data_IF_778173856330
#
_entry.id   IF_778173856330
#
_cell.length_a   1.000
_cell.length_b   1.000
_cell.length_c   1.000
_cell.angle_alpha   90.00
_cell.angle_beta   90.00
_cell.angle_gamma   90.00
#
_symmetry.space_group_name_H-M   'P 1'
#
loop_
_entity.id
_entity.type
_entity.pdbx_description
1 polymer ?
#
# COMPACT_ATOMS: atom_id res chain seq x y z
N UNK A 1 -10.46 -106.67 -44.42
CA UNK A 1 -9.61 -106.08 -45.02
C UNK A 1 -9.35 -104.40 -44.06
N UNK A 2 -8.05 -104.76 -43.78
CA UNK A 2 -7.60 -103.21 -43.42
C UNK A 2 -8.19 -102.48 -42.22
N UNK A 3 -7.94 -102.21 -40.85
CA UNK A 3 -7.15 -101.85 -40.18
C UNK A 3 -6.84 -100.06 -39.86
N UNK A 4 -6.51 -99.23 -38.95
CA UNK A 4 -7.02 -97.84 -38.81
C UNK A 4 -7.83 -97.06 -38.26
N UNK A 5 -8.22 -96.77 -37.23
CA UNK A 5 -8.56 -96.15 -36.27
C UNK A 5 -8.27 -96.20 -34.92
N UNK A 6 -6.92 -96.33 -34.19
CA UNK A 6 -6.64 -96.55 -32.88
C UNK A 6 -5.72 -95.35 -32.33
N UNK A 7 -6.39 -94.35 -32.83
CA UNK A 7 -5.60 -92.83 -32.45
C UNK A 7 -6.98 -91.78 -31.61
N UNK A 8 -7.19 -91.63 -30.46
CA UNK A 8 -8.06 -90.35 -30.27
C UNK A 8 -8.28 -90.77 -28.40
N UNK A 9 -8.37 -92.12 -28.14
CA UNK A 9 -8.89 -92.05 -26.33
C UNK A 9 -8.43 -92.75 -25.58
N UNK A 10 -6.87 -92.62 -25.60
CA UNK A 10 -6.14 -93.04 -24.16
C UNK A 10 -5.29 -91.67 -24.39
N UNK A 11 -5.90 -90.26 -23.39
CA UNK A 11 -5.24 -89.67 -22.80
C UNK A 11 -5.86 -88.45 -22.05
N UNK A 12 -6.87 -89.29 -21.16
CA UNK A 12 -7.25 -88.67 -20.26
C UNK A 12 -7.10 -90.02 -18.39
N UNK A 13 -6.49 -88.90 -17.50
CA UNK A 13 -5.83 -89.88 -16.31
C UNK A 13 -4.65 -90.45 -16.41
N UNK A 14 -3.24 -89.21 -16.52
CA UNK A 14 -2.40 -89.76 -15.23
C UNK A 14 -1.66 -88.23 -15.31
N UNK A 15 -1.81 -87.34 -15.03
CA UNK A 15 -1.42 -86.14 -14.41
C UNK A 15 -0.69 -86.56 -12.47
N UNK A 16 0.30 -87.17 -12.95
CA UNK A 16 0.61 -87.61 -11.69
C UNK A 16 0.76 -86.80 -10.44
N UNK A 17 0.70 -86.75 -9.17
CA UNK A 17 0.70 -85.49 -8.58
C UNK A 17 2.19 -85.46 -8.20
N UNK A 18 3.22 -85.94 -8.65
CA UNK A 18 4.22 -85.54 -8.77
C UNK A 18 5.09 -84.94 -9.97
N UNK A 19 4.33 -84.39 -11.33
CA UNK A 19 4.28 -83.32 -12.10
C UNK A 19 4.44 -81.85 -11.43
N UNK A 20 3.60 -81.70 -10.18
CA UNK A 20 3.20 -80.30 -9.39
C UNK A 20 4.70 -80.26 -8.71
N UNK A 21 5.84 -81.05 -8.58
CA UNK A 21 6.44 -80.54 -7.76
C UNK A 21 8.47 -80.59 -8.81
N UNK A 22 8.27 -80.95 -9.92
CA UNK A 22 9.42 -80.43 -10.53
C UNK A 22 10.24 -79.44 -10.39
N UNK A 23 11.91 -79.34 -10.43
CA UNK A 23 12.77 -78.42 -10.03
C UNK A 23 12.54 -77.10 -10.82
N UNK A 24 11.95 -76.90 -11.69
CA UNK A 24 11.50 -75.67 -12.56
C UNK A 24 10.23 -74.88 -12.19
N UNK A 25 9.48 -75.20 -11.27
CA UNK A 25 8.21 -74.07 -10.63
C UNK A 25 8.09 -75.26 -9.16
N UNK A 26 9.24 -74.40 -7.85
CA UNK A 26 7.99 -74.25 -6.55
C UNK A 26 6.77 -74.28 -6.38
N UNK A 27 5.63 -74.75 -6.37
CA UNK A 27 3.91 -74.23 -6.18
C UNK A 27 4.47 -73.45 -5.04
N UNK A 28 4.82 -74.03 -3.96
CA UNK A 28 4.87 -73.65 -2.53
C UNK A 28 5.29 -72.28 -2.46
N UNK A 29 6.60 -72.35 -2.99
CA UNK A 29 7.39 -71.02 -3.03
C UNK A 29 6.70 -69.82 -3.95
N UNK A 30 5.70 -69.98 -5.09
CA UNK A 30 5.09 -69.07 -5.58
C UNK A 30 3.13 -68.83 -4.62
N UNK A 31 2.99 -69.98 -4.02
CA UNK A 31 2.31 -69.42 -3.34
C UNK A 31 2.23 -68.37 -2.30
N UNK A 32 3.59 -69.04 -1.84
CA UNK A 32 4.20 -68.13 -0.32
C UNK A 32 4.39 -66.81 -1.16
N UNK A 33 5.01 -66.31 -2.61
CA UNK A 33 5.17 -65.25 -2.89
C UNK A 33 3.75 -64.35 -3.31
N UNK A 34 2.64 -65.03 -3.28
CA UNK A 34 1.30 -64.47 -3.87
C UNK A 34 0.53 -64.48 -2.76
N UNK A 35 0.74 -64.38 -1.46
CA UNK A 35 0.32 -64.61 -0.22
C UNK A 35 1.16 -63.67 0.39
N UNK A 36 1.98 -63.33 0.25
CA UNK A 36 2.83 -61.91 0.43
C UNK A 36 2.54 -60.62 -0.35
N UNK A 37 2.20 -61.20 -1.06
CA UNK A 37 1.87 -60.19 -2.50
C UNK A 37 0.48 -59.42 -2.15
N UNK A 38 -0.90 -60.46 -1.30
CA UNK A 38 -1.98 -60.02 -1.44
C UNK A 38 -1.70 -59.47 0.11
N UNK A 39 -0.77 -59.35 1.22
CA UNK A 39 -0.92 -58.60 2.05
C UNK A 39 -0.28 -57.46 1.60
N UNK A 40 0.95 -57.58 0.57
CA UNK A 40 1.11 -55.87 0.71
C UNK A 40 0.15 -55.02 -0.56
N UNK A 41 -1.15 -55.84 -1.30
CA UNK A 41 -2.22 -55.50 -1.62
C UNK A 41 -2.95 -54.86 -0.75
N UNK A 42 -3.50 -55.20 0.15
CA UNK A 42 -4.36 -55.18 1.23
C UNK A 42 -3.58 -53.83 2.12
N UNK A 43 -2.52 -53.86 2.39
CA UNK A 43 -1.65 -52.69 2.69
C UNK A 43 -1.47 -51.44 1.99
N UNK A 44 -1.29 -51.61 0.62
CA UNK A 44 -1.48 -50.44 -0.05
C UNK A 44 -2.74 -49.92 -0.08
N UNK A 45 -3.82 -50.63 0.09
CA UNK A 45 -5.30 -50.19 0.00
C UNK A 45 -5.29 -49.63 0.96
N UNK A 46 -4.96 -49.51 2.41
CA UNK A 46 -5.24 -48.61 3.02
C UNK A 46 -4.48 -47.53 3.24
N UNK A 47 -3.26 -47.54 2.60
CA UNK A 47 -2.68 -46.09 2.42
C UNK A 47 -3.34 -45.46 1.18
N UNK A 48 -3.66 -45.53 0.34
CA UNK A 48 -4.40 -45.01 -0.58
C UNK A 48 -5.94 -44.79 -0.22
N UNK A 49 -6.37 -45.21 1.02
CA UNK A 49 -7.72 -44.67 1.39
C UNK A 49 -7.14 -43.60 2.16
N UNK A 50 -6.23 -43.52 2.86
CA UNK A 50 -5.80 -42.52 3.98
C UNK A 50 -5.27 -41.26 3.02
N UNK A 51 -4.28 -41.98 2.26
CA UNK A 51 -3.81 -40.36 0.90
C UNK A 51 -4.82 -40.06 0.57
N UNK A 52 -6.28 -40.38 0.86
CA UNK A 52 -7.88 -39.84 -0.27
C UNK A 52 -8.09 -38.72 1.18
N UNK A 53 -8.26 -39.33 2.26
CA UNK A 53 -8.66 -38.24 3.74
C UNK A 53 -7.80 -37.36 3.46
N UNK A 54 -6.52 -37.45 3.13
CA UNK A 54 -5.57 -36.12 3.80
C UNK A 54 -5.78 -35.64 2.61
N UNK A 55 -5.78 -35.40 1.44
CA UNK A 55 -6.21 -34.69 0.16
C UNK A 55 -7.62 -34.11 0.10
N UNK A 56 -8.56 -34.91 1.00
CA UNK A 56 -9.48 -34.22 0.87
C UNK A 56 -9.40 -33.40 2.18
N UNK A 57 -8.99 -33.39 2.84
CA UNK A 57 -8.64 -32.68 4.41
C UNK A 57 -7.82 -31.31 3.58
N UNK A 58 -6.73 -31.30 2.93
CA UNK A 58 -5.86 -30.23 2.37
C UNK A 58 -6.71 -29.82 0.89
N UNK A 59 -7.75 -30.34 0.18
CA UNK A 59 -8.58 -29.34 -0.69
C UNK A 59 -9.32 -28.93 0.21
N UNK A 60 -10.07 -28.65 1.71
CA UNK A 60 -10.95 -27.92 2.47
C UNK A 60 -10.01 -26.76 2.99
N UNK A 61 -8.93 -27.20 3.76
CA UNK A 61 -8.12 -25.78 3.74
C UNK A 61 -7.22 -24.85 3.10
N UNK A 62 -6.87 -25.30 1.77
CA UNK A 62 -6.75 -24.87 0.63
C UNK A 62 -7.95 -23.70 -0.10
N UNK A 63 -9.35 -24.48 0.22
CA UNK A 63 -10.67 -23.51 -0.14
C UNK A 63 -10.86 -22.37 1.33
N UNK A 64 -10.53 -22.94 2.46
CA UNK A 64 -10.66 -22.33 3.37
C UNK A 64 -9.38 -20.69 2.98
N UNK A 65 -8.09 -21.17 3.13
CA UNK A 65 -7.00 -20.08 2.75
C UNK A 65 -7.47 -19.18 1.57
N UNK A 66 -8.07 -20.07 0.08
CA UNK A 66 -8.14 -18.74 -0.26
C UNK A 66 -9.35 -17.66 -0.05
N UNK A 67 -10.27 -18.11 0.38
CA UNK A 67 -11.44 -17.44 1.18
C UNK A 67 -10.89 -16.12 1.82
N UNK A 68 -9.52 -16.92 3.01
CA UNK A 68 -9.04 -15.61 4.05
C UNK A 68 -7.74 -14.51 2.48
N UNK A 69 -7.21 -15.07 1.78
CA UNK A 69 -6.90 -14.52 0.79
C UNK A 69 -7.83 -13.44 -0.01
N UNK A 70 -8.77 -13.81 -0.43
CA UNK A 70 -10.10 -12.92 -0.93
C UNK A 70 -10.19 -11.55 -0.14
N UNK A 71 -10.24 -12.04 1.10
CA UNK A 71 -11.04 -11.14 2.14
C UNK A 71 -9.56 -10.22 2.63
N UNK A 72 -8.47 -10.72 2.30
CA UNK A 72 -7.26 -9.90 2.50
C UNK A 72 -6.73 -8.92 1.58
N UNK A 73 -6.91 -9.65 0.31
CA UNK A 73 -7.06 -8.11 -0.50
C UNK A 73 -8.42 -7.38 -0.99
N UNK A 74 -9.35 -7.68 -0.66
CA UNK A 74 -10.80 -6.70 -0.54
C UNK A 74 -9.83 -5.54 0.95
N UNK A 75 -9.43 -6.21 1.72
CA UNK A 75 -9.17 -5.00 2.76
C UNK A 75 -7.46 -4.07 2.38
N UNK A 76 -6.88 -4.88 1.55
CA UNK A 76 -5.46 -4.32 1.34
C UNK A 76 -6.11 -2.78 0.08
N UNK A 77 -7.23 -3.43 -0.74
CA UNK A 77 -7.63 -2.09 -1.69
C UNK A 77 -8.30 -1.28 -1.03
N UNK A 78 -9.10 -1.88 0.12
CA UNK A 78 -9.70 -0.73 1.06
C UNK A 78 -9.01 0.30 1.45
N UNK A 79 -7.46 -0.02 2.07
CA UNK A 79 -6.63 0.61 2.88
C UNK A 79 -5.69 1.28 2.01
N UNK A 80 -5.36 0.98 0.46
CA UNK A 80 -4.75 1.61 -0.35
C UNK A 80 -5.75 2.66 -0.59
N UNK A 81 -6.92 2.87 -0.81
CA UNK A 81 -7.79 3.51 -1.54
C UNK A 81 -8.09 4.55 -0.56
N UNK A 82 -7.71 4.51 0.75
CA UNK A 82 -7.90 5.56 2.12
C UNK A 82 -6.42 6.23 2.08
N UNK A 83 -5.55 5.51 1.71
CA UNK A 83 -3.70 6.03 1.90
C UNK A 83 -4.04 6.70 0.53
N UNK A 84 -4.37 7.25 -0.62
CA UNK A 84 -4.37 7.77 -1.51
C UNK A 84 -5.13 9.15 -1.14
N UNK A 85 -6.40 9.27 -0.33
CA UNK A 85 -6.76 10.15 -0.09
C UNK A 85 -6.23 10.72 0.78
N UNK A 86 -5.48 10.47 1.93
CA UNK A 86 -4.72 10.96 2.94
C UNK A 86 -3.05 12.15 2.64
N UNK A 87 -2.98 11.78 1.59
CA UNK A 87 -1.60 12.34 0.81
C UNK A 87 -1.96 14.26 0.52
N UNK A 88 -1.90 14.89 1.62
CA UNK A 88 -1.82 16.49 1.36
C UNK A 88 -0.36 16.98 1.77
N UNK A 89 0.16 17.95 0.78
CA UNK A 89 1.10 18.25 0.26
C UNK A 89 0.92 19.85 -0.51
N UNK A 90 1.44 21.06 -0.04
CA UNK A 90 1.23 22.19 -0.63
C UNK A 90 2.72 22.79 -0.22
N UNK A 91 3.41 23.51 -1.64
CA UNK A 91 4.60 24.06 -1.70
C UNK A 91 4.44 25.31 -2.72
N UNK A 92 4.33 26.38 -2.05
CA UNK A 92 4.20 27.55 -3.45
C UNK A 92 5.09 28.91 -2.54
N UNK A 93 5.35 29.54 -3.76
CA UNK A 93 5.92 30.92 -3.54
C UNK A 93 5.11 32.46 -3.94
N UNK A 94 5.61 33.19 -3.31
CA UNK A 94 5.18 34.69 -4.26
C UNK A 94 5.55 34.67 -5.64
N UNK A 95 5.17 35.50 -6.78
CA UNK A 95 5.79 35.70 -8.18
C UNK A 95 6.30 37.09 -8.04
N UNK A 96 5.91 38.17 -7.07
CA UNK A 96 6.43 38.90 -7.24
C UNK A 96 7.00 40.13 -6.00
N UNK A 97 7.20 41.31 -5.54
CA UNK A 97 7.27 41.82 -4.39
C UNK A 97 5.92 42.51 -4.23
N UNK A 98 5.23 42.56 -2.89
CA UNK A 98 3.86 43.57 -2.48
C UNK A 98 4.04 44.06 -1.38
N UNK A 99 3.84 45.14 -1.40
CA UNK A 99 3.66 46.30 -0.06
C UNK A 99 4.19 47.85 -0.82
N UNK A 100 4.29 48.57 -0.24
CA UNK A 100 3.37 48.53 1.64
C UNK A 100 1.91 48.31 1.20
N UNK A 101 1.52 46.97 1.40
CA UNK A 101 0.03 47.05 2.05
C UNK A 101 -1.10 47.96 2.35
N UNK A 102 -2.03 48.34 2.49
CA UNK A 102 -2.93 50.11 3.37
C UNK A 102 -3.54 49.36 4.13
N UNK A 103 -4.35 47.90 4.37
CA UNK A 103 -4.85 47.46 5.32
C UNK A 103 -3.91 45.75 5.54
N UNK A 104 -4.67 44.67 6.57
CA UNK A 104 -4.45 43.49 6.75
C UNK A 104 -4.80 42.82 4.65
N UNK A 105 -3.38 42.17 4.24
CA UNK A 105 -3.92 41.43 3.04
C UNK A 105 -3.29 40.44 2.91
N UNK A 106 -4.27 39.59 2.41
CA UNK A 106 -4.42 38.04 2.08
C UNK A 106 -3.03 37.77 0.73
N UNK A 107 -1.98 37.18 1.50
CA UNK A 107 -0.72 36.71 0.02
C UNK A 107 -1.60 35.80 -0.82
N UNK A 108 -1.28 35.92 -2.21
CA UNK A 108 -1.70 35.11 -3.09
C UNK A 108 -0.03 34.23 -3.83
N UNK A 109 0.24 33.51 -3.20
CA UNK A 109 1.20 32.38 -3.78
C UNK A 109 0.98 31.97 -5.13
N UNK A 110 1.72 32.40 -6.06
CA UNK A 110 0.83 31.97 -7.33
C UNK A 110 1.52 30.54 -8.15
N UNK A 111 2.94 30.95 -7.40
CA UNK A 111 4.14 29.98 -8.05
C UNK A 111 4.05 28.41 -7.34
N UNK A 112 3.56 27.25 -8.11
CA UNK A 112 3.48 26.18 -6.95
C UNK A 112 4.45 25.37 -7.55
N UNK A 113 4.95 24.54 -6.75
CA UNK A 113 5.96 23.40 -6.83
C UNK A 113 5.05 22.70 -6.47
N UNK A 114 4.49 22.11 -5.55
CA UNK A 114 3.51 21.36 -5.03
C UNK A 114 2.31 21.71 -4.81
N UNK A 115 0.89 20.77 -5.44
CA UNK A 115 -0.09 21.01 -4.63
C UNK A 115 -0.79 19.66 -4.63
N UNK A 116 0.00 18.99 -3.51
CA UNK A 116 -0.43 17.26 -3.36
C UNK A 116 -2.25 17.54 -3.02
N UNK A 117 -3.06 16.75 -3.42
CA UNK A 117 -4.54 16.64 -3.03
C UNK A 117 -5.13 17.71 -3.23
N UNK A 118 -5.05 18.90 -3.80
CA UNK A 118 -5.29 19.56 -4.57
C UNK A 118 -6.14 20.84 -3.58
N UNK A 119 -5.82 20.84 -2.38
CA UNK A 119 -5.88 21.54 -0.84
C UNK A 119 -5.57 23.23 -1.01
N UNK A 120 -5.06 23.64 -1.66
CA UNK A 120 -4.51 25.11 -1.86
C UNK A 120 -4.75 25.91 -3.07
N UNK A 121 -5.68 26.68 -3.19
CA UNK A 121 -5.97 27.58 -4.22
C UNK A 121 -5.01 28.40 -4.33
N UNK A 122 -4.83 28.92 -5.46
CA UNK A 122 -3.71 30.13 -6.23
C UNK A 122 -4.37 30.88 -6.76
N UNK A 123 -5.29 30.85 -6.51
CA UNK A 123 -6.55 31.83 -6.79
C UNK A 123 -7.03 32.95 -5.75
N UNK A 124 -6.65 32.36 -4.77
CA UNK A 124 -7.25 32.75 -3.46
C UNK A 124 -5.48 33.13 -2.09
N UNK A 125 -5.02 32.20 -2.53
CA UNK A 125 -3.83 32.16 -1.35
C UNK A 125 -4.43 30.87 -0.40
N UNK A 126 -5.33 30.85 -0.23
CA UNK A 126 -5.87 29.89 1.07
C UNK A 126 -5.76 28.31 0.76
N UNK A 127 -5.08 27.67 1.85
CA UNK A 127 -5.61 26.17 1.70
C UNK A 127 -6.62 25.78 2.78
N UNK A 128 -7.42 24.86 2.59
CA UNK A 128 -8.44 24.19 2.91
C UNK A 128 -8.19 22.82 2.86
N UNK A 129 -8.26 22.53 4.54
CA UNK A 129 -8.23 21.18 4.72
C UNK A 129 -9.15 20.50 4.30
N UNK A 130 -8.70 19.49 3.46
CA UNK A 130 -9.48 18.38 2.95
C UNK A 130 -10.21 17.14 3.74
N UNK A 131 -9.62 16.80 4.77
CA UNK A 131 -9.78 16.01 5.86
C UNK A 131 -9.69 16.56 7.33
N UNK A 132 -10.11 16.03 8.72
CA UNK A 132 -9.57 15.91 9.93
C UNK A 132 -8.18 15.68 9.96
N UNK A 133 -7.39 16.23 10.78
CA UNK A 133 -6.12 15.28 11.11
C UNK A 133 -4.59 17.02 11.75
N UNK A 134 -3.54 16.43 11.64
CA UNK A 134 -3.02 17.58 12.34
C UNK A 134 -1.66 17.95 10.88
N UNK A 135 -1.85 19.19 10.35
CA UNK A 135 -1.38 19.77 9.26
C UNK A 135 -0.31 20.82 10.04
N UNK A 136 1.17 20.37 9.48
CA UNK A 136 2.67 21.08 9.62
C UNK A 136 2.62 22.56 8.44
N UNK A 137 2.50 23.44 8.94
CA UNK A 137 2.58 24.62 8.11
C UNK A 137 4.12 25.74 7.94
N UNK A 138 5.07 25.73 7.21
CA UNK A 138 6.10 26.68 7.68
C UNK A 138 5.88 27.75 6.23
N UNK A 139 5.90 28.95 7.04
CA UNK A 139 6.43 30.52 6.61
C UNK A 139 7.98 30.55 6.39
N UNK A 140 8.41 31.24 5.19
CA UNK A 140 9.26 32.39 4.66
C UNK A 140 9.23 33.34 4.38
N UNK A 141 9.27 34.58 4.62
CA UNK A 141 9.41 36.06 4.46
C UNK A 141 10.37 36.54 4.42
N UNK A 142 10.51 37.20 2.87
CA UNK A 142 11.72 37.69 2.62
C UNK A 142 11.55 39.55 2.85
N UNK A 143 12.58 40.19 3.06
CA UNK A 143 12.20 42.28 2.14
C UNK A 143 13.44 42.47 1.56
N UNK A 144 13.32 43.77 1.44
CA UNK A 144 14.72 44.59 1.71
C UNK A 144 14.55 45.47 2.90
N UNK A 145 15.63 45.54 3.86
CA UNK A 145 16.09 46.46 4.74
C UNK A 145 16.35 47.70 4.52
N UNK A 146 15.36 48.64 5.11
CA UNK A 146 15.39 49.92 5.15
C UNK A 146 15.18 50.55 5.77
N UNK A 147 14.96 52.17 6.27
CA UNK A 147 14.07 52.81 7.23
C UNK A 147 12.79 52.56 6.90
N UNK A 148 12.27 52.48 5.91
CA UNK A 148 11.00 52.55 5.42
C UNK A 148 10.41 51.09 5.01
N UNK A 149 11.47 50.07 5.31
CA UNK A 149 11.16 48.53 4.49
C UNK A 149 11.40 47.13 5.66
N UNK A 150 10.03 46.76 6.34
CA UNK A 150 10.26 45.44 6.87
C UNK A 150 9.14 44.81 6.63
N UNK A 151 9.30 43.74 7.04
CA UNK A 151 8.31 42.45 7.44
C UNK A 151 7.56 42.18 8.26
N UNK A 152 6.18 41.67 7.89
CA UNK A 152 5.50 41.15 9.33
C UNK A 152 4.40 40.46 8.23
N UNK A 153 4.66 39.16 8.52
CA UNK A 153 3.50 38.30 7.96
C UNK A 153 3.18 37.15 9.12
N UNK A 154 1.22 36.91 8.64
CA UNK A 154 0.93 35.75 10.06
C UNK A 154 0.43 34.94 9.35
N UNK A 155 0.15 33.91 9.73
CA UNK A 155 -0.42 32.73 9.79
C UNK A 155 -1.74 32.79 10.30
N UNK A 156 -3.18 32.60 9.50
CA UNK A 156 -4.49 33.05 10.28
C UNK A 156 -4.79 31.05 9.79
N UNK A 157 -5.98 30.72 10.94
CA UNK A 157 -6.66 29.79 10.94
C UNK A 157 -8.13 30.52 11.34
N UNK A 158 -8.99 30.45 10.03
CA UNK A 158 -10.65 30.74 9.78
C UNK A 158 -10.56 32.32 10.42
N UNK A 159 -9.20 33.07 10.20
CA UNK A 159 -9.46 34.53 10.43
C UNK A 159 -8.73 34.91 11.92
N UNK A 160 -8.45 33.93 12.56
CA UNK A 160 -7.39 34.17 13.65
C UNK A 160 -6.23 34.04 13.75
N UNK A 161 -5.32 34.42 14.25
CA UNK A 161 -3.98 34.84 13.94
C UNK A 161 -3.35 33.41 14.61
N UNK A 162 -2.29 32.74 14.28
CA UNK A 162 -1.68 31.84 14.60
C UNK A 162 -0.22 32.07 15.54
N UNK A 163 0.74 32.32 14.18
CA UNK A 163 2.23 32.88 14.35
C UNK A 163 2.16 34.09 13.11
N UNK A 164 3.52 34.57 13.72
CA UNK A 164 4.01 35.42 12.74
C UNK A 164 5.50 35.43 12.58
N UNK A 165 5.89 35.92 11.24
CA UNK A 165 7.53 36.34 10.87
C UNK A 165 7.51 37.87 11.10
N UNK A 166 8.70 38.17 11.72
CA UNK A 166 8.93 39.52 11.51
C UNK A 166 10.39 40.07 11.37
N UNK A 167 10.90 40.75 10.93
CA UNK A 167 12.17 41.15 10.17
C UNK A 167 12.08 42.67 9.85
N UNK A 168 12.89 43.49 10.56
CA UNK A 168 13.37 44.97 10.45
C UNK A 168 14.91 44.61 11.03
N UNK A 169 16.02 45.64 9.45
CA UNK A 169 17.39 46.41 9.94
C UNK A 169 17.39 47.02 8.88
N UNK A 170 18.43 48.13 8.96
CA UNK A 170 18.78 48.84 8.31
C UNK A 170 19.14 48.98 7.05
N UNK A 171 19.42 47.94 6.18
CA UNK A 171 19.62 48.03 4.55
C UNK A 171 20.38 46.55 4.44
N UNK A 172 20.34 46.11 3.26
CA UNK A 172 20.09 44.65 2.38
C UNK A 172 19.11 44.03 2.49
N UNK A 173 19.24 42.99 2.43
CA UNK A 173 18.19 41.62 2.51
C UNK A 173 17.84 41.36 3.78
N UNK A 174 16.50 40.95 3.96
CA UNK A 174 16.32 40.54 5.36
C UNK A 174 15.47 39.32 5.29
N UNK A 175 15.03 38.44 5.91
CA UNK A 175 13.80 37.26 6.11
C UNK A 175 13.85 37.08 7.65
N UNK A 176 12.92 36.21 7.98
CA UNK A 176 11.97 35.55 9.02
C UNK A 176 11.47 34.73 8.34
N UNK A 177 11.67 33.30 9.37
CA UNK A 177 10.64 32.40 8.72
C UNK A 177 9.99 31.83 10.81
N UNK A 178 8.60 31.03 10.74
CA UNK A 178 8.34 30.59 11.46
C UNK A 178 7.61 29.01 11.04
N UNK A 179 7.03 28.46 11.98
CA UNK A 179 5.67 27.10 11.53
C UNK A 179 5.36 27.23 13.09
N UNK A 180 4.20 26.25 12.56
CA UNK A 180 3.28 25.64 13.29
C UNK A 180 2.57 24.79 13.09
N UNK A 181 2.40 23.76 13.77
CA UNK A 181 1.31 22.46 14.20
C UNK A 181 0.16 22.29 14.04
N UNK A 182 -1.06 22.28 13.72
CA UNK A 182 -2.10 22.63 13.55
C UNK A 182 -3.20 21.50 13.59
N UNK A 183 -4.02 21.29 14.40
CA UNK A 183 -5.26 20.49 14.44
C UNK A 183 -6.37 20.90 13.69
N UNK A 184 -6.89 20.48 12.27
CA UNK A 184 -7.69 21.15 11.27
C UNK A 184 -8.61 19.85 11.41
N UNK A 185 -10.17 20.66 10.99
CA UNK A 185 -11.44 20.40 10.82
C UNK A 185 -11.45 20.29 9.57
N UNK A 186 -12.06 19.24 8.73
CA UNK A 186 -12.17 19.71 7.43
C UNK A 186 -13.64 20.80 7.16
N UNK A 187 -12.74 21.47 6.19
CA UNK A 187 -13.24 22.92 5.41
C UNK A 187 -12.40 23.76 6.53
N UNK A 188 -11.71 23.84 7.49
CA UNK A 188 -10.59 24.93 7.91
C UNK A 188 -9.77 25.40 6.67
N UNK A 189 -9.54 26.60 6.78
CA UNK A 189 -9.01 27.87 5.83
C UNK A 189 -7.93 28.13 6.26
N UNK A 190 -6.85 28.22 6.04
CA UNK A 190 -5.35 28.50 6.51
C UNK A 190 -4.77 29.31 5.37
N UNK A 191 -3.97 30.88 5.64
CA UNK A 191 -3.78 31.63 4.98
C UNK A 191 -2.82 32.52 5.37
N UNK A 192 -2.14 33.12 4.71
CA UNK A 192 -0.93 34.25 4.87
C UNK A 192 -1.45 35.50 4.94
N UNK A 193 -1.42 36.64 5.90
CA UNK A 193 -1.49 37.74 5.77
C UNK A 193 -0.72 38.56 5.75
N UNK A 194 -0.24 39.85 4.73
CA UNK A 194 0.60 40.89 5.25
C UNK A 194 0.10 41.78 5.72
N UNK A 195 0.80 42.37 7.50
CA UNK A 195 0.27 43.28 7.91
C UNK A 195 0.38 44.64 7.38
N UNK A 196 -0.72 45.61 7.60
CA UNK A 196 -0.85 46.85 7.41
C UNK A 196 0.82 47.73 7.66
N UNK A 197 1.47 48.60 6.18
CA UNK A 197 2.51 49.20 6.00
C UNK A 197 3.76 48.50 6.44
N UNK A 198 3.47 47.50 6.03
CA UNK A 198 4.94 46.16 5.55
C UNK A 198 4.86 45.61 4.18
N UNK A 199 6.22 45.10 3.83
CA UNK A 199 6.41 44.54 2.44
C UNK A 199 6.89 43.50 2.52
N UNK A 200 6.76 42.18 1.60
CA UNK A 200 7.15 41.45 1.53
C UNK A 200 7.58 41.14 -0.21
N UNK A 201 9.01 40.51 0.04
CA UNK A 201 10.09 40.71 -1.36
C UNK A 201 9.63 39.67 -2.34
N UNK A 202 9.47 39.14 -3.36
CA UNK A 202 10.22 37.96 -4.55
C UNK A 202 10.16 38.52 -5.67
N UNK A 203 10.89 37.65 -6.44
CA UNK A 203 11.31 37.25 -7.93
C UNK A 203 11.40 35.83 -8.19
N UNK A 204 12.21 35.48 -8.95
CA UNK A 204 12.20 34.68 -10.32
C UNK A 204 13.16 33.58 -9.00
N UNK A 205 13.33 33.92 -8.09
CA UNK A 205 14.40 33.15 -7.69
C UNK A 205 13.60 32.37 -5.98
N UNK A 206 11.88 32.96 -5.83
CA UNK A 206 11.11 32.11 -5.03
C UNK A 206 11.95 32.11 -3.50
N UNK A 207 11.81 33.73 -2.77
CA UNK A 207 12.16 33.69 -1.82
C UNK A 207 11.23 33.50 -0.37
N UNK A 208 10.16 33.90 -0.88
CA UNK A 208 8.90 33.63 -0.09
C UNK A 208 8.36 33.09 -0.06
N UNK A 209 8.01 31.85 0.86
CA UNK A 209 7.30 30.72 0.65
C UNK A 209 6.41 30.45 1.59
N UNK A 210 5.55 29.67 1.26
CA UNK A 210 4.58 29.69 2.21
C UNK A 210 3.84 27.65 1.57
N UNK A 211 4.13 26.76 2.92
CA UNK A 211 4.03 25.57 2.54
C UNK A 211 3.49 24.68 3.80
N UNK A 212 2.95 23.54 3.41
CA UNK A 212 2.08 23.04 4.31
C UNK A 212 1.77 21.82 3.87
N UNK A 213 1.78 20.16 5.06
CA UNK A 213 1.78 18.78 4.60
C UNK A 213 0.58 18.24 6.04
N UNK A 214 -0.41 17.05 5.23
CA UNK A 214 -0.78 16.43 6.34
C UNK A 214 0.47 15.59 7.39
N UNK A 215 0.55 15.50 8.23
CA UNK A 215 1.28 14.58 8.89
C UNK A 215 0.65 13.26 9.24
N UNK A 216 -0.74 13.28 9.87
CA UNK A 216 -1.32 12.02 10.33
C UNK A 216 -2.68 12.43 10.28
N UNK A 217 -3.98 11.85 9.53
CA UNK A 217 -5.33 12.30 9.17
C UNK A 217 -5.34 11.48 10.92
N UNK A 218 -7.14 12.25 11.17
CA UNK A 218 -7.77 11.75 12.27
C UNK A 218 -9.23 10.88 11.93
#
# INVERSE_FOLDING_TARGET
>A
MFILSTIVLLNVWAIHADDLFSPSINILEELGKINIMQIRMESMEKEIEQLKIETSAQTKEMAQMQVKIDDMKVKMEEHTQQHEVSKVAFSVSLSSTIGPVKSLHTLIYKHIFLNQGDAYDANTGIFTAPMKGVYAFRLFSKTHGSADKAVVAGLFKNGKHEISTYARQSGGFIGSSNGVSLLLEKGDKVYVNLYSGYWIFDNEHHHSTFSGHLLFSM
#
